data_IF_605205245788
#
_entry.id   IF_605205245788
#
_cell.length_a   1.000
_cell.length_b   1.000
_cell.length_c   1.000
_cell.angle_alpha   90.00
_cell.angle_beta   90.00
_cell.angle_gamma   90.00
#
_symmetry.space_group_name_H-M   'P 1'
#
loop_
_entity.id
_entity.type
_entity.pdbx_description
1 polymer ?
#
# COMPACT_ATOMS: atom_id res chain seq x y z
N UNK A 1 -40.84 17.41 -24.30
CA UNK A 1 -40.12 15.93 -23.67
C UNK A 1 -38.69 16.88 -23.30
N UNK A 2 -39.04 16.60 -21.31
CA UNK A 2 -37.49 17.06 -20.97
C UNK A 2 -36.55 16.03 -20.86
N UNK A 3 -36.72 14.84 -21.05
CA UNK A 3 -35.42 14.35 -21.10
C UNK A 3 -34.10 14.55 -21.36
N UNK A 4 -33.17 14.58 -20.44
CA UNK A 4 -31.24 14.95 -20.74
C UNK A 4 -30.92 13.36 -20.08
N UNK A 5 -30.00 12.89 -20.57
CA UNK A 5 -29.23 11.69 -20.33
C UNK A 5 -29.30 10.89 -21.53
N UNK A 6 -28.58 9.55 -20.82
CA UNK A 6 -27.98 8.38 -21.76
C UNK A 6 -29.49 7.37 -22.23
N UNK A 7 -29.69 7.47 -23.87
CA UNK A 7 -30.95 6.45 -23.80
C UNK A 7 -30.00 5.15 -24.48
N UNK A 8 -30.54 4.12 -24.02
CA UNK A 8 -30.02 2.59 -24.83
C UNK A 8 -30.67 2.09 -25.45
N UNK A 9 -30.32 1.06 -26.51
CA UNK A 9 -31.17 0.91 -27.70
C UNK A 9 -30.60 -0.44 -27.70
N UNK A 10 -31.41 -1.41 -27.64
CA UNK A 10 -31.17 -2.60 -27.36
C UNK A 10 -31.42 -3.31 -29.03
N UNK A 11 -31.46 -4.88 -29.34
CA UNK A 11 -31.29 -5.87 -30.12
C UNK A 11 -33.29 -6.17 -30.21
N UNK A 12 -33.24 -7.12 -31.13
CA UNK A 12 -34.20 -8.15 -31.01
C UNK A 12 -34.36 -9.11 -30.26
N UNK A 13 -33.18 -9.67 -29.62
CA UNK A 13 -32.74 -10.38 -28.68
C UNK A 13 -32.89 -10.07 -27.11
N UNK A 14 -32.52 -8.89 -27.39
CA UNK A 14 -32.37 -7.54 -25.68
C UNK A 14 -31.27 -7.55 -25.31
N UNK A 15 -29.82 -7.67 -26.71
CA UNK A 15 -28.66 -7.17 -26.40
C UNK A 15 -28.85 -5.61 -26.38
N UNK A 16 -27.79 -5.23 -25.37
CA UNK A 16 -27.20 -3.84 -26.29
C UNK A 16 -26.50 -3.66 -27.03
N UNK A 17 -27.23 -2.61 -27.76
CA UNK A 17 -26.39 -2.51 -29.35
C UNK A 17 -25.50 -1.27 -28.78
N UNK A 18 -26.38 0.28 -28.69
CA UNK A 18 -25.58 1.01 -28.54
C UNK A 18 -26.08 2.42 -27.64
N UNK A 19 -25.76 3.45 -27.04
CA UNK A 19 -26.09 4.15 -26.34
C UNK A 19 -25.95 5.53 -26.90
N UNK A 20 -26.94 6.32 -26.32
CA UNK A 20 -26.90 7.36 -27.16
C UNK A 20 -27.15 8.91 -26.23
N UNK A 21 -26.79 10.29 -26.38
CA UNK A 21 -26.93 10.98 -25.33
C UNK A 21 -27.95 11.92 -25.93
N UNK A 22 -29.20 11.95 -25.44
CA UNK A 22 -30.69 12.63 -25.41
C UNK A 22 -30.31 13.83 -24.76
N UNK A 23 -30.75 15.32 -25.47
CA UNK A 23 -30.94 16.09 -24.84
C UNK A 23 -32.97 16.83 -25.56
N UNK A 24 -32.84 17.12 -24.25
CA UNK A 24 -34.47 17.86 -24.56
C UNK A 24 -35.46 16.77 -25.08
N UNK A 25 -35.13 15.44 -24.62
CA UNK A 25 -36.11 14.28 -25.51
C UNK A 25 -35.41 13.63 -27.27
N UNK A 26 -34.26 14.51 -27.80
CA UNK A 26 -34.08 13.94 -28.94
C UNK A 26 -32.37 13.92 -29.04
N UNK A 27 -31.87 12.88 -29.92
CA UNK A 27 -30.42 12.26 -29.69
C UNK A 27 -29.93 13.95 -30.46
N UNK A 28 -28.76 14.25 -29.34
CA UNK A 28 -27.93 15.22 -29.82
C UNK A 28 -26.62 14.79 -30.66
N UNK A 29 -26.71 14.47 -31.93
CA UNK A 29 -25.84 14.08 -32.80
C UNK A 29 -24.52 15.10 -33.32
N UNK A 30 -25.39 16.42 -32.38
CA UNK A 30 -23.70 17.94 -32.61
C UNK A 30 -22.55 17.61 -31.38
N UNK A 31 -22.89 16.92 -30.33
CA UNK A 31 -21.78 16.40 -29.07
C UNK A 31 -21.05 15.45 -29.25
N UNK A 32 -20.26 16.48 -28.83
CA UNK A 32 -18.48 15.56 -29.00
C UNK A 32 -17.92 16.05 -27.78
N UNK A 33 -17.67 14.98 -26.99
CA UNK A 33 -16.23 15.18 -25.75
C UNK A 33 -17.23 14.82 -24.64
N UNK A 34 -16.50 15.71 -23.85
CA UNK A 34 -17.29 15.43 -22.16
C UNK A 34 -18.86 15.76 -21.89
N UNK A 35 -19.54 15.32 -21.50
CA UNK A 35 -20.97 15.77 -21.81
C UNK A 35 -21.51 15.05 -19.52
N UNK A 36 -22.08 16.31 -19.08
CA UNK A 36 -22.67 16.02 -17.30
C UNK A 36 -23.81 15.97 -17.49
N UNK A 37 -24.02 14.78 -17.14
CA UNK A 37 -24.94 13.98 -16.97
C UNK A 37 -25.57 13.76 -15.22
N UNK A 38 -26.34 14.11 -14.72
CA UNK A 38 -26.74 14.08 -13.24
C UNK A 38 -25.49 13.47 -12.49
N UNK A 39 -24.90 14.71 -12.32
CA UNK A 39 -23.34 14.62 -11.48
C UNK A 39 -21.78 13.93 -12.23
N UNK A 40 -22.38 12.62 -13.37
CA UNK A 40 -21.75 11.64 -13.94
C UNK A 40 -21.06 12.51 -15.28
N UNK A 41 -20.30 11.84 -15.92
CA UNK A 41 -19.07 12.82 -16.67
C UNK A 41 -19.34 11.21 -18.08
N UNK A 42 -19.43 11.90 -18.87
CA UNK A 42 -19.30 10.44 -19.90
C UNK A 42 -19.02 11.24 -21.07
N UNK A 43 -18.44 10.27 -21.97
CA UNK A 43 -17.48 10.63 -23.40
C UNK A 43 -18.59 10.16 -24.34
N UNK A 44 -18.95 11.51 -25.11
CA UNK A 44 -19.62 11.10 -26.51
C UNK A 44 -18.84 11.51 -27.85
N UNK A 45 -18.93 10.38 -28.99
CA UNK A 45 -18.60 11.21 -30.03
C UNK A 45 -19.88 11.16 -31.14
N UNK A 46 -19.99 12.47 -31.51
CA UNK A 46 -21.41 12.59 -32.87
C UNK A 46 -22.35 11.71 -31.53
N UNK A 47 -22.57 12.32 -30.82
CA UNK A 47 -23.97 11.95 -29.68
C UNK A 47 -23.82 10.44 -28.94
N UNK A 48 -23.10 9.55 -29.77
CA UNK A 48 -22.90 8.07 -29.38
C UNK A 48 -21.85 8.05 -28.12
N UNK A 49 -22.08 7.09 -26.84
CA UNK A 49 -21.55 7.39 -25.85
C UNK A 49 -20.19 6.17 -26.62
N UNK A 50 -18.91 6.39 -25.97
CA UNK A 50 -18.18 5.80 -26.45
C UNK A 50 -17.24 4.85 -25.31
N UNK A 51 -18.15 3.81 -24.91
CA UNK A 51 -18.33 2.61 -24.25
C UNK A 51 -16.96 1.72 -24.48
N UNK A 52 -16.20 1.94 -25.19
CA UNK A 52 -15.00 1.26 -25.85
C UNK A 52 -13.49 2.37 -24.59
N UNK A 53 -13.77 3.31 -24.44
CA UNK A 53 -12.86 3.85 -23.86
C UNK A 53 -12.99 3.77 -22.38
N UNK A 54 -11.65 2.96 -22.19
CA UNK A 54 -11.33 2.67 -20.69
C UNK A 54 -10.21 3.01 -20.24
N UNK A 55 -9.67 3.41 -19.17
CA UNK A 55 -8.32 3.48 -18.66
C UNK A 55 -7.95 5.08 -18.37
N UNK A 56 -6.61 5.79 -18.42
CA UNK A 56 -6.30 7.00 -18.00
C UNK A 56 -6.60 7.80 -19.51
N UNK A 57 -7.29 8.90 -19.42
CA UNK A 57 -7.83 10.24 -20.36
C UNK A 57 -7.00 11.22 -19.86
N UNK A 58 -6.06 11.99 -20.99
CA UNK A 58 -6.00 13.46 -20.60
C UNK A 58 -7.46 14.32 -20.93
N UNK A 59 -7.50 15.19 -20.33
CA UNK A 59 -8.70 16.53 -20.68
C UNK A 59 -9.09 17.25 -19.11
N UNK A 60 -9.79 18.24 -19.82
CA UNK A 60 -9.91 19.62 -18.59
C UNK A 60 -11.65 18.99 -18.34
N UNK A 61 -11.59 18.47 -16.92
CA UNK A 61 -12.84 18.39 -16.35
C UNK A 61 -13.10 19.18 -14.98
N UNK A 62 -14.56 19.93 -15.19
CA UNK A 62 -14.59 21.19 -14.40
C UNK A 62 -13.51 22.15 -14.44
N UNK A 63 -12.74 22.52 -15.15
CA UNK A 63 -12.01 23.55 -15.44
C UNK A 63 -10.31 23.17 -14.92
N UNK A 64 -9.87 21.78 -14.35
CA UNK A 64 -9.20 21.05 -14.15
C UNK A 64 -8.68 20.42 -15.24
N UNK A 65 -7.64 20.55 -15.49
CA UNK A 65 -6.65 19.83 -16.18
C UNK A 65 -6.17 19.04 -15.46
N UNK A 66 -5.89 17.64 -15.90
CA UNK A 66 -5.68 16.37 -15.56
C UNK A 66 -5.31 14.83 -16.81
N UNK A 67 -5.61 14.14 -15.96
CA UNK A 67 -5.48 12.83 -16.37
C UNK A 67 -6.46 11.68 -15.66
N UNK A 68 -7.38 11.78 -16.15
CA UNK A 68 -8.68 11.03 -15.68
C UNK A 68 -8.76 10.02 -15.59
N UNK A 69 -9.32 9.04 -14.84
CA UNK A 69 -9.96 7.69 -14.72
C UNK A 69 -11.09 7.56 -15.26
N UNK A 70 -11.06 6.45 -15.96
CA UNK A 70 -12.63 6.50 -17.44
C UNK A 70 -12.80 4.95 -17.40
N UNK A 71 -14.14 4.51 -17.29
CA UNK A 71 -14.64 3.06 -17.51
C UNK A 71 -15.93 3.31 -17.95
N UNK A 72 -16.09 2.08 -19.18
CA UNK A 72 -17.21 2.28 -20.67
C UNK A 72 -17.47 3.78 -20.97
N UNK A 73 -16.15 4.16 -20.98
CA UNK A 73 -16.69 5.72 -21.73
C UNK A 73 -17.58 6.66 -20.15
N UNK A 74 -17.35 6.28 -19.32
CA UNK A 74 -17.87 7.07 -18.10
C UNK A 74 -16.83 7.93 -17.21
N UNK A 75 -16.54 8.37 -16.58
CA UNK A 75 -15.48 9.00 -15.55
C UNK A 75 -16.07 8.28 -14.63
N UNK A 76 -14.68 7.38 -14.14
CA UNK A 76 -14.98 6.38 -13.06
C UNK A 76 -15.06 7.14 -11.78
N UNK A 77 -16.38 6.85 -10.94
CA UNK A 77 -16.90 7.18 -9.68
C UNK A 77 -16.40 6.79 -8.55
N UNK A 78 -15.18 7.65 -8.30
CA UNK A 78 -14.15 7.36 -7.28
C UNK A 78 -14.87 8.24 -6.08
N UNK A 79 -15.83 7.98 -5.57
CA UNK A 79 -16.60 8.32 -4.17
C UNK A 79 -15.82 8.05 -3.31
N UNK A 80 -15.35 7.03 -2.77
CA UNK A 80 -14.36 6.61 -1.97
C UNK A 80 -13.26 7.69 -1.73
N UNK A 81 -13.07 8.26 -0.58
CA UNK A 81 -11.88 9.01 0.39
C UNK A 81 -10.79 8.35 0.10
N UNK A 82 -10.33 7.48 -0.89
CA UNK A 82 -9.19 6.84 -0.13
C UNK A 82 -8.67 6.14 -2.07
N UNK A 83 -7.10 6.57 -2.09
CA UNK A 83 -6.16 6.11 -3.66
C UNK A 83 -6.78 4.85 -3.88
N UNK A 84 -7.17 5.01 -5.11
CA UNK A 84 -7.15 3.26 -6.09
C UNK A 84 -5.70 3.48 -6.82
N UNK A 85 -5.18 2.16 -7.32
CA UNK A 85 -4.79 1.90 -8.69
C UNK A 85 -5.27 2.08 -9.97
N UNK A 86 -4.82 2.28 -11.20
CA UNK A 86 -4.88 2.70 -12.61
C UNK A 86 -3.99 2.15 -13.67
N UNK A 87 -4.23 0.70 -14.02
CA UNK A 87 -2.84 0.81 -14.74
C UNK A 87 -3.16 1.47 -16.36
N UNK A 88 -2.21 1.90 -16.87
CA UNK A 88 -2.15 2.50 -17.95
C UNK A 88 -0.45 3.16 -18.44
N UNK A 89 -0.12 2.37 -19.54
CA UNK A 89 0.65 3.20 -20.39
C UNK A 89 2.09 2.47 -20.09
N UNK A 90 2.08 0.86 -19.64
CA UNK A 90 3.07 0.31 -19.09
C UNK A 90 3.32 0.44 -17.17
N UNK A 91 2.50 1.23 -16.31
CA UNK A 91 2.64 1.73 -15.01
C UNK A 91 1.24 1.51 -14.21
N UNK A 92 1.67 1.52 -13.05
CA UNK A 92 -0.02 1.63 -12.08
C UNK A 92 0.60 2.68 -11.70
N UNK A 93 -0.96 3.84 -11.68
CA UNK A 93 -0.90 5.28 -11.07
C UNK A 93 -1.87 5.45 -10.32
N UNK A 94 -1.79 6.22 -9.27
CA UNK A 94 -2.71 6.67 -8.30
C UNK A 94 -3.41 7.71 -8.25
N UNK A 95 -5.00 7.08 -8.50
CA UNK A 95 -5.85 8.13 -8.39
C UNK A 95 -6.69 8.07 -7.47
N UNK A 96 -7.21 9.44 -7.13
CA UNK A 96 -7.93 10.15 -6.07
C UNK A 96 -9.31 10.56 -6.92
N UNK A 97 -10.38 10.57 -6.20
CA UNK A 97 -11.58 11.55 -7.23
C UNK A 97 -11.39 10.72 -8.59
N UNK A 98 -11.06 10.07 -9.43
CA UNK A 98 -11.08 9.66 -9.82
C UNK A 98 -10.00 10.62 -11.40
N UNK A 99 -9.14 11.07 -10.63
CA UNK A 99 -8.02 11.78 -11.59
C UNK A 99 -6.33 11.35 -10.82
N UNK A 100 -5.65 10.94 -12.09
CA UNK A 100 -4.40 10.78 -11.21
C UNK A 100 -3.62 11.83 -10.59
N UNK A 101 -3.07 11.83 -9.41
CA UNK A 101 -2.19 13.03 -8.11
C UNK A 101 -0.87 12.45 -8.67
N UNK A 102 -0.19 13.30 -8.92
CA UNK A 102 1.36 12.87 -9.21
C UNK A 102 1.82 13.22 -8.27
N UNK A 103 1.55 14.05 -7.03
CA UNK A 103 2.46 14.43 -5.82
C UNK A 103 2.55 13.46 -4.96
N UNK A 104 1.34 12.41 -4.93
CA UNK A 104 1.21 11.30 -4.19
C UNK A 104 2.45 10.50 -3.79
N UNK A 105 2.85 10.48 -2.67
CA UNK A 105 3.63 9.50 -2.15
C UNK A 105 3.42 8.30 -1.30
N UNK A 106 3.46 7.44 -0.90
CA UNK A 106 2.92 6.47 0.27
C UNK A 106 2.45 5.24 -0.45
N UNK A 107 1.04 4.32 0.12
CA UNK A 107 0.93 3.17 0.23
C UNK A 107 -0.18 3.14 -0.30
N UNK A 108 -0.70 3.07 -1.44
CA UNK A 108 -2.02 2.11 -1.84
C UNK A 108 -2.32 0.62 -1.50
N UNK A 109 -3.20 0.42 -1.60
CA UNK A 109 -3.77 -0.76 -1.29
C UNK A 109 -4.59 -1.34 -2.80
N UNK A 110 -4.20 -2.58 -3.14
CA UNK A 110 -4.53 -2.84 -4.56
C UNK A 110 -4.59 -4.68 -4.33
N UNK A 111 -5.70 -5.29 -4.50
CA UNK A 111 -5.66 -6.51 -5.26
C UNK A 111 -5.37 -7.46 -3.83
N UNK A 112 -5.65 -7.02 -2.84
CA UNK A 112 -4.70 -7.35 -1.46
C UNK A 112 -3.39 -6.94 -0.95
N UNK A 113 -3.12 -6.53 -1.96
CA UNK A 113 -1.91 -6.00 -2.02
C UNK A 113 -1.41 -4.52 -1.68
N UNK A 114 -0.24 -4.33 -0.82
CA UNK A 114 -0.39 -2.93 -0.17
C UNK A 114 1.35 -2.28 -1.25
N UNK A 115 0.80 -1.63 -2.57
CA UNK A 115 2.15 -0.88 -2.94
C UNK A 115 2.55 0.20 -3.09
N UNK A 116 3.78 0.69 -2.65
CA UNK A 116 4.35 1.97 -2.90
C UNK A 116 4.45 2.65 -3.76
N UNK A 117 3.85 4.03 -3.59
CA UNK A 117 3.54 5.13 -4.55
C UNK A 117 4.80 6.19 -4.56
N UNK A 118 5.39 6.53 -5.92
CA UNK A 118 6.32 7.58 -5.29
C UNK A 118 5.84 8.37 -6.80
N UNK A 119 5.87 9.46 -6.40
CA UNK A 119 5.07 10.50 -7.20
C UNK A 119 4.06 10.11 -7.98
N UNK A 120 3.07 9.86 -7.67
CA UNK A 120 1.56 9.22 -8.24
C UNK A 120 1.67 7.67 -8.91
N UNK A 121 3.01 6.90 -9.05
CA UNK A 121 3.33 5.67 -9.88
C UNK A 121 3.68 4.78 -8.76
N UNK A 122 3.28 3.50 -9.05
CA UNK A 122 3.81 2.48 -8.17
C UNK A 122 5.43 1.98 -8.67
N UNK A 123 6.18 2.54 -7.73
CA UNK A 123 8.00 2.00 -7.42
C UNK A 123 7.98 0.58 -7.47
N UNK A 124 8.42 0.08 -8.86
CA UNK A 124 8.36 -1.51 -8.39
C UNK A 124 9.92 -1.27 -8.70
N UNK A 125 11.23 -0.41 -8.57
CA UNK A 125 12.32 -0.54 -8.20
C UNK A 125 12.79 -0.64 -6.69
N UNK A 126 11.27 0.28 -5.91
CA UNK A 126 11.72 0.28 -4.57
C UNK A 126 11.90 -0.45 -3.64
N UNK A 127 13.39 -1.08 -3.00
CA UNK A 127 13.39 -1.87 -1.81
C UNK A 127 14.20 -1.19 -0.62
N UNK A 128 13.50 -1.74 0.27
CA UNK A 128 14.43 -1.13 1.66
C UNK A 128 13.23 -0.23 2.27
N UNK A 129 13.45 0.43 3.34
CA UNK A 129 12.73 1.71 4.24
C UNK A 129 12.27 2.59 3.62
N UNK A 130 10.66 2.69 3.74
CA UNK A 130 9.93 3.95 4.08
C UNK A 130 9.13 4.37 5.30
N UNK A 131 9.07 5.70 5.40
CA UNK A 131 8.39 6.56 6.18
C UNK A 131 6.72 5.88 5.97
N UNK A 132 6.28 5.58 7.52
CA UNK A 132 5.13 5.52 7.61
C UNK A 132 4.48 7.02 8.55
N UNK A 133 2.88 6.60 8.67
CA UNK A 133 2.56 8.04 9.45
C UNK A 133 3.16 7.89 10.47
N UNK A 134 3.34 6.64 11.05
CA UNK A 134 3.54 6.30 12.39
C UNK A 134 5.21 7.07 12.75
N UNK A 135 5.35 7.71 13.89
CA UNK A 135 6.47 8.42 14.39
C UNK A 135 7.25 6.95 14.38
N UNK A 136 8.98 7.59 13.83
CA UNK A 136 10.04 6.09 14.45
C UNK A 136 9.47 4.75 13.49
N UNK A 137 8.99 4.65 12.72
CA UNK A 137 7.98 3.13 12.14
C UNK A 137 8.24 3.64 10.55
N UNK A 138 9.05 2.46 10.10
CA UNK A 138 9.21 2.59 8.98
C UNK A 138 8.98 1.06 8.49
N UNK A 139 8.15 1.10 6.95
CA UNK A 139 7.58 0.21 6.41
C UNK A 139 8.72 -0.79 5.69
N UNK A 140 9.24 -1.78 5.67
CA UNK A 140 10.11 -2.48 4.55
C UNK A 140 9.44 -2.94 2.97
N UNK A 141 9.78 -2.56 2.34
CA UNK A 141 9.39 -2.71 0.79
C UNK A 141 10.12 -3.55 0.25
N UNK A 142 9.75 -3.69 -0.71
CA UNK A 142 10.74 -5.32 -1.42
C UNK A 142 9.91 -5.32 -2.94
N UNK A 143 10.85 -4.55 -3.77
CA UNK A 143 10.34 -4.54 -5.12
C UNK A 143 8.81 -4.08 -5.53
N UNK A 144 8.66 -3.05 -4.39
CA UNK A 144 7.37 -1.86 -4.55
C UNK A 144 6.20 -2.84 -4.11
N UNK A 145 6.42 -3.20 -3.49
CA UNK A 145 5.39 -4.00 -2.10
C UNK A 145 5.73 -4.16 -0.91
N UNK A 146 4.81 -3.73 -0.04
CA UNK A 146 5.13 -3.62 1.36
C UNK A 146 4.68 -5.17 2.03
N UNK A 147 6.32 -5.81 2.73
CA UNK A 147 6.08 -7.12 2.98
C UNK A 147 5.63 -7.60 4.74
N UNK A 148 4.52 -6.97 4.39
CA UNK A 148 3.74 -7.25 5.94
C UNK A 148 4.07 -8.54 6.74
N UNK A 149 4.69 -9.74 6.69
CA UNK A 149 4.97 -11.36 6.77
C UNK A 149 6.58 -11.12 7.29
N UNK A 150 7.12 -10.01 6.42
CA UNK A 150 9.01 -10.84 6.87
C UNK A 150 9.03 -10.23 8.41
N UNK A 151 10.12 -10.80 8.52
CA UNK A 151 10.61 -11.21 9.93
C UNK A 151 11.34 -11.73 10.15
N UNK A 152 12.56 -10.49 10.49
CA UNK A 152 14.11 -11.00 10.61
C UNK A 152 15.11 -9.51 10.36
N UNK A 153 16.48 -9.75 10.61
CA UNK A 153 17.29 -8.65 10.04
C UNK A 153 17.66 -8.65 8.64
N UNK A 154 17.80 -7.66 8.13
CA UNK A 154 18.23 -6.94 6.77
C UNK A 154 19.24 -5.78 7.11
N UNK A 155 20.04 -6.15 6.09
CA UNK A 155 21.25 -4.81 5.40
C UNK A 155 20.41 -3.35 4.76
N UNK A 156 20.49 -2.82 5.14
CA UNK A 156 20.18 -1.70 4.76
C UNK A 156 19.67 -0.40 5.08
N UNK A 157 19.73 0.52 3.95
CA UNK A 157 19.93 2.00 4.42
C UNK A 157 18.69 2.64 5.50
N UNK A 158 18.90 3.31 6.43
CA UNK A 158 17.64 4.02 7.15
C UNK A 158 18.05 5.41 8.03
N UNK A 159 17.50 6.35 7.45
CA UNK A 159 18.16 7.84 7.68
C UNK A 159 19.12 7.90 7.60
N UNK A 160 20.05 7.78 6.07
CA UNK A 160 21.33 7.78 5.87
C UNK A 160 22.55 6.95 6.26
N UNK A 161 21.88 6.35 7.48
CA UNK A 161 22.80 4.75 7.54
C UNK A 161 22.49 4.08 7.21
N UNK A 162 23.99 3.15 6.43
CA UNK A 162 23.47 1.81 6.66
C UNK A 162 24.29 0.65 7.46
N UNK A 163 23.00 0.06 7.97
CA UNK A 163 23.64 -1.44 9.02
C UNK A 163 22.17 -2.37 8.59
N UNK A 164 22.54 -3.21 9.81
CA UNK A 164 21.40 -4.21 10.11
C UNK A 164 20.42 -3.48 10.86
N UNK A 165 19.03 -3.88 10.39
CA UNK A 165 17.99 -3.30 11.04
C UNK A 165 16.96 -4.41 11.53
N UNK A 166 16.17 -4.70 12.79
CA UNK A 166 14.92 -5.58 12.56
C UNK A 166 14.11 -5.23 11.91
N UNK A 167 13.59 -6.19 11.31
CA UNK A 167 11.83 -5.67 10.42
C UNK A 167 11.18 -7.03 11.03
N UNK A 168 9.95 -6.44 11.82
CA UNK A 168 9.15 -7.31 12.46
C UNK A 168 7.68 -7.28 11.76
N UNK A 169 7.18 -7.97 11.68
CA UNK A 169 5.89 -7.61 10.42
C UNK A 169 5.62 -6.54 9.57
N UNK A 170 7.16 -6.50 9.30
CA UNK A 170 7.05 -5.94 7.56
C UNK A 170 7.45 -4.68 8.58
N UNK A 171 7.83 -4.02 9.70
CA UNK A 171 8.22 -2.56 10.08
C UNK A 171 9.22 -3.08 10.82
N UNK A 172 10.23 -1.78 10.71
CA UNK A 172 11.40 -1.52 11.52
C UNK A 172 10.85 -0.33 12.48
N UNK A 173 10.78 -0.77 13.69
CA UNK A 173 10.85 0.96 14.79
C UNK A 173 12.40 1.08 15.44
N UNK A 174 12.75 2.07 15.52
CA UNK A 174 13.99 3.02 15.21
C UNK A 174 13.64 4.39 15.79
N UNK A 175 14.17 4.48 16.96
CA UNK A 175 13.70 6.14 17.31
C UNK A 175 15.40 6.61 17.63
N UNK A 176 15.42 7.85 17.37
CA UNK A 176 16.72 8.39 17.37
C UNK A 176 17.24 8.71 18.30
N UNK A 177 16.22 8.91 19.19
CA UNK A 177 16.55 9.09 21.18
C UNK A 177 16.59 8.24 22.08
N UNK A 178 16.29 7.04 21.43
CA UNK A 178 16.21 5.66 22.53
C UNK A 178 17.55 5.63 23.31
N UNK A 179 17.02 5.33 24.72
CA UNK A 179 18.28 5.11 25.46
C UNK A 179 18.53 3.73 25.61
N UNK A 180 19.97 3.06 25.46
CA UNK A 180 20.33 2.19 25.67
C UNK A 180 19.94 1.62 27.17
N UNK A 181 19.16 0.69 27.71
CA UNK A 181 19.02 0.57 28.49
C UNK A 181 19.65 -0.89 29.54
N UNK A 182 20.69 -1.25 28.77
CA UNK A 182 21.62 -1.96 29.27
C UNK A 182 21.31 -3.90 29.29
N UNK A 183 20.29 -3.74 28.13
CA UNK A 183 19.80 -5.06 27.81
C UNK A 183 19.16 -5.01 26.03
N UNK A 184 19.77 -6.05 25.52
CA UNK A 184 18.90 -6.20 24.39
C UNK A 184 17.36 -6.21 24.31
N UNK A 185 16.63 -5.02 23.31
CA UNK A 185 15.16 -4.85 23.52
C UNK A 185 14.63 -6.46 22.86
N UNK A 186 15.12 -7.15 22.02
CA UNK A 186 14.89 -8.30 20.92
C UNK A 186 15.83 -9.18 20.31
N UNK A 187 15.71 -10.24 19.38
CA UNK A 187 16.68 -10.97 19.03
C UNK A 187 16.40 -11.21 17.33
N UNK A 188 16.81 -10.90 16.36
CA UNK A 188 16.45 -11.20 15.28
C UNK A 188 17.15 -12.10 14.04
N UNK A 189 16.48 -12.55 13.37
CA UNK A 189 17.50 -14.06 12.63
C UNK A 189 18.17 -12.87 11.31
N UNK A 190 18.89 -13.57 10.80
CA UNK A 190 19.27 -14.09 9.16
C UNK A 190 20.14 -15.08 9.28
N UNK A 191 20.26 -16.01 7.89
CA UNK A 191 21.44 -16.21 7.24
C UNK A 191 22.62 -16.75 8.41
N UNK A 192 23.17 -15.58 8.88
CA UNK A 192 24.23 -15.60 9.63
C UNK A 192 23.96 -16.02 10.89
N UNK A 193 23.05 -16.11 11.48
CA UNK A 193 22.99 -16.33 12.88
C UNK A 193 21.22 -15.57 13.61
N UNK A 194 21.10 -15.55 15.03
CA UNK A 194 20.83 -14.66 16.17
C UNK A 194 21.20 -13.53 16.23
N UNK A 195 20.95 -12.36 16.29
CA UNK A 195 21.44 -11.00 16.35
C UNK A 195 20.62 -10.35 17.43
N UNK A 196 21.29 -9.65 18.66
CA UNK A 196 20.57 -8.98 19.62
C UNK A 196 20.72 -7.71 18.65
N UNK A 197 18.96 -6.97 19.35
CA UNK A 197 18.66 -5.71 18.75
C UNK A 197 18.88 -4.59 19.66
N UNK A 198 18.97 -3.71 19.57
CA UNK A 198 19.01 -2.89 20.38
C UNK A 198 18.15 -1.42 19.22
N UNK A 199 16.87 -1.12 19.98
CA UNK A 199 16.50 0.35 18.89
C UNK A 199 16.57 -0.09 17.74
N UNK A 200 15.33 -1.40 17.46
CA UNK A 200 15.63 -1.61 16.12
C UNK A 200 17.22 -2.23 15.38
N UNK A 201 18.29 -1.78 15.81
CA UNK A 201 19.54 -2.01 15.05
C UNK A 201 20.08 -3.63 15.90
N UNK A 202 20.75 -4.16 15.09
CA UNK A 202 21.51 -5.13 15.80
C UNK A 202 23.02 -4.63 16.29
N UNK A 203 22.92 -5.07 17.41
CA UNK A 203 24.11 -4.62 18.34
C UNK A 203 25.36 -5.48 18.40
N UNK A 204 26.60 -4.98 17.47
CA UNK A 204 27.58 -5.76 17.32
C UNK A 204 28.31 -5.40 18.92
N UNK A 205 28.14 -4.83 19.59
CA UNK A 205 28.51 -4.15 20.90
C UNK A 205 28.68 -4.91 22.21
N UNK A 206 27.07 -5.58 22.19
CA UNK A 206 26.42 -6.26 23.19
C UNK A 206 27.14 -7.35 23.05
N UNK A 207 27.33 -7.97 24.49
CA UNK A 207 27.99 -9.43 25.22
C UNK A 207 27.83 -9.49 26.22
N UNK A 208 27.26 -10.56 27.00
CA UNK A 208 26.96 -10.92 28.46
C UNK A 208 26.01 -12.01 27.73
N UNK A 209 25.43 -12.44 29.69
CA UNK A 209 23.41 -13.12 29.50
C UNK A 209 22.92 -12.22 29.93
N UNK A 210 21.83 -12.62 28.52
CA UNK A 210 20.39 -12.30 29.22
C UNK A 210 19.15 -12.85 29.07
N UNK A 211 18.23 -12.71 30.07
CA UNK A 211 17.20 -13.31 30.46
C UNK A 211 16.01 -12.58 29.77
N UNK A 212 15.07 -13.69 29.04
CA UNK A 212 13.73 -12.84 29.07
C UNK A 212 12.38 -14.25 29.31
N UNK A 213 11.20 -13.77 29.64
CA UNK A 213 10.33 -14.92 30.16
C UNK A 213 9.14 -14.23 29.62
N UNK A 214 8.35 -15.15 28.75
CA UNK A 214 6.79 -14.82 28.01
C UNK A 214 5.89 -15.94 28.52
N UNK A 215 4.83 -15.31 28.82
CA UNK A 215 3.46 -16.48 29.09
C UNK A 215 3.30 -16.82 27.58
N UNK A 216 2.81 -18.16 27.61
CA UNK A 216 1.58 -18.91 26.32
C UNK A 216 0.70 -19.14 27.48
N UNK A 217 -0.09 -18.88 26.55
CA UNK A 217 -1.82 -20.10 26.82
C UNK A 217 -1.50 -21.00 25.97
N UNK A 218 -1.68 -21.87 26.75
CA UNK A 218 -2.26 -23.47 26.60
C UNK A 218 -3.54 -23.94 26.29
N UNK A 219 -4.96 -23.18 27.20
CA UNK A 219 -5.96 -22.80 27.33
C UNK A 219 -6.62 -21.37 27.60
N UNK A 220 -7.68 -21.26 27.42
CA UNK A 220 -8.77 -20.38 27.66
C UNK A 220 -8.42 -19.88 29.19
N UNK A 221 -8.27 -20.82 30.16
CA UNK A 221 -7.59 -20.74 31.54
C UNK A 221 -6.56 -20.79 32.07
N UNK A 222 -5.61 -21.61 31.28
CA UNK A 222 -4.36 -21.98 31.45
C UNK A 222 -3.21 -21.14 30.67
N UNK A 223 -2.05 -20.62 31.14
CA UNK A 223 -0.71 -20.54 30.85
C UNK A 223 0.28 -20.74 31.55
N UNK A 224 1.47 -21.38 30.72
CA UNK A 224 2.88 -21.35 31.21
C UNK A 224 3.84 -20.79 30.85
N UNK A 225 4.49 -20.00 32.01
CA UNK A 225 5.69 -19.29 31.77
C UNK A 225 6.69 -19.92 31.26
N UNK A 226 7.55 -19.36 30.02
CA UNK A 226 8.78 -19.79 29.73
C UNK A 226 9.95 -18.83 29.69
N UNK A 227 11.21 -19.40 30.51
CA UNK A 227 12.41 -18.24 30.97
C UNK A 227 13.05 -18.82 28.99
N UNK A 228 13.66 -17.79 29.09
CA UNK A 228 14.66 -17.37 27.54
C UNK A 228 16.19 -17.56 28.26
N UNK A 229 17.23 -18.18 28.34
CA UNK A 229 18.36 -17.41 28.71
C UNK A 229 19.36 -17.38 27.41
N UNK A 230 19.94 -16.11 27.34
CA UNK A 230 20.43 -16.00 25.99
C UNK A 230 22.26 -15.87 25.99
N UNK A 231 23.06 -16.56 25.60
CA UNK A 231 24.39 -15.82 25.42
C UNK A 231 25.01 -15.13 24.35
N UNK A 232 25.11 -14.06 24.89
CA UNK A 232 25.55 -12.85 23.62
C UNK A 232 26.87 -12.40 23.11
N UNK A 233 27.67 -12.67 22.49
CA UNK A 233 29.28 -12.50 22.17
C UNK A 233 29.05 -11.18 20.89
N UNK A 234 29.53 -10.33 21.58
CA UNK A 234 29.36 -9.60 19.88
C UNK A 234 28.63 -9.23 19.04
N UNK A 235 27.14 -9.24 19.67
CA UNK A 235 26.19 -9.32 19.40
C UNK A 235 25.40 -10.35 19.07
N UNK A 236 25.96 -11.22 18.76
CA UNK A 236 25.92 -12.94 18.13
C UNK A 236 25.03 -13.62 19.35
N UNK A 237 23.93 -14.17 18.92
CA UNK A 237 23.43 -15.50 20.06
C UNK A 237 24.59 -16.74 20.01
N UNK A 238 25.09 -17.16 20.60
CA UNK A 238 25.86 -18.20 20.89
C UNK A 238 25.41 -19.47 21.14
N UNK A 239 24.49 -19.45 22.34
CA UNK A 239 23.45 -20.09 22.69
C UNK A 239 22.16 -19.47 23.35
N UNK A 240 21.20 -20.90 23.19
CA UNK A 240 20.08 -19.98 23.84
C UNK A 240 19.49 -21.60 24.98
N UNK A 241 19.40 -21.25 26.12
CA UNK A 241 18.40 -22.22 27.10
C UNK A 241 17.04 -22.04 27.34
N UNK A 242 15.49 -22.72 27.45
CA UNK A 242 14.68 -22.19 27.42
C UNK A 242 14.28 -23.03 28.71
N UNK A 243 13.65 -23.05 29.83
CA UNK A 243 12.85 -23.29 30.70
C UNK A 243 11.51 -23.21 30.96
N UNK A 244 10.79 -24.14 31.17
CA UNK A 244 9.21 -24.15 31.60
C UNK A 244 9.50 -23.96 32.84
N UNK A 245 8.47 -22.77 33.65
CA UNK A 245 8.20 -22.94 35.02
C UNK A 245 6.69 -22.82 35.17
N UNK A 246 6.54 -24.40 35.76
CA UNK A 246 5.27 -24.37 36.01
C UNK A 246 4.99 -23.70 37.11
N UNK A 247 3.60 -23.20 37.13
CA UNK A 247 3.10 -23.00 38.65
C UNK A 247 2.15 -23.47 39.43
#
# INVERSE_FOLDING_TARGET
FSYTGIAERYDQNGDKFDSWYVRNGQVDFSSNGWVKINNHYVYVRNGMLQSDLNGLVQATIDGKDGWWEVDHGTLFDNTNYYYTLCYYGGSWWAVYNSQVDFSYTGFVEHDGTRWYVENGRVNFDKTGFVNTEEADTYAYVQNGQYNKTFYGAIYAELNGKNSWWQVKDGNCVHSANAAWNGKPDSFAANENGLWAIVNGEVAFDVTGEYSYGTYYSVSREDSIYVSYIYQVENGLVTSMQATVLDR
#
